data_IF_991231087877
#
_entry.id   IF_991231087877
#
_cell.length_a   1.000
_cell.length_b   1.000
_cell.length_c   1.000
_cell.angle_alpha   90.00
_cell.angle_beta   90.00
_cell.angle_gamma   90.00
#
_symmetry.space_group_name_H-M   'P 1'
#
loop_
_entity.id
_entity.type
_entity.pdbx_description
1 polymer ?
#
# COMPACT_ATOMS: atom_id res chain seq x y z
N UNK A 1 -6.28 -18.60 7.64
CA UNK A 1 -6.20 -17.14 7.88
C UNK A 1 -6.29 -16.13 7.20
N UNK A 2 -6.87 -15.56 7.85
CA UNK A 2 -6.85 -13.82 6.75
C UNK A 2 -5.69 -13.25 6.95
N UNK A 3 -5.78 -12.20 5.10
CA UNK A 3 -4.77 -11.90 4.86
C UNK A 3 -4.72 -10.05 5.04
N UNK A 4 -3.72 -9.74 5.40
CA UNK A 4 -3.71 -8.61 5.95
C UNK A 4 -2.83 -7.56 4.96
N UNK A 5 -3.03 -6.14 4.46
CA UNK A 5 -2.31 -5.25 4.26
C UNK A 5 -1.53 -4.31 5.58
N UNK A 6 -0.60 -3.70 5.17
CA UNK A 6 0.11 -2.75 6.12
C UNK A 6 0.53 -1.76 5.56
N UNK A 7 0.12 -0.27 5.57
CA UNK A 7 0.72 0.87 4.92
C UNK A 7 1.06 1.68 6.32
N UNK A 8 1.86 2.93 5.67
CA UNK A 8 1.96 3.81 6.31
C UNK A 8 1.83 5.14 5.67
N UNK A 9 1.81 6.02 6.38
CA UNK A 9 1.33 7.21 5.64
C UNK A 9 2.53 8.45 6.13
N UNK A 10 3.62 7.77 6.57
CA UNK A 10 5.00 8.82 7.50
C UNK A 10 5.45 8.85 6.06
N UNK A 11 5.86 7.77 5.17
CA UNK A 11 6.37 7.72 3.78
C UNK A 11 6.66 8.56 2.41
N UNK A 12 7.47 9.08 2.62
CA UNK A 12 7.73 10.62 1.15
C UNK A 12 8.00 9.42 -0.10
N UNK A 13 7.25 9.94 -1.03
CA UNK A 13 6.99 9.33 -2.78
C UNK A 13 7.39 10.60 -3.25
N UNK A 14 8.43 10.44 -4.09
CA UNK A 14 8.62 10.90 -5.48
C UNK A 14 8.24 10.59 -6.74
N UNK A 15 7.22 11.27 -7.56
CA UNK A 15 7.13 10.53 -8.91
C UNK A 15 8.40 11.03 -9.86
N UNK A 16 8.92 9.60 -10.72
CA UNK A 16 9.26 9.87 -11.63
C UNK A 16 9.72 10.99 -12.54
N UNK A 17 10.17 12.01 -13.19
CA UNK A 17 9.64 13.02 -14.15
C UNK A 17 9.01 14.14 -13.94
N UNK A 18 8.72 14.34 -12.46
CA UNK A 18 8.13 15.68 -11.88
C UNK A 18 9.41 16.72 -11.42
N UNK A 19 8.79 18.16 -12.18
CA UNK A 19 9.76 19.41 -12.00
C UNK A 19 9.14 20.14 -10.77
N UNK A 20 8.07 19.41 -9.93
CA UNK A 20 7.48 20.07 -8.81
C UNK A 20 8.16 19.69 -7.45
N UNK A 21 8.22 20.26 -6.57
CA UNK A 21 9.07 20.24 -5.12
C UNK A 21 7.98 19.10 -3.88
N UNK A 22 6.72 19.55 -4.84
CA UNK A 22 5.29 19.28 -3.87
C UNK A 22 5.29 17.84 -3.91
N UNK A 23 5.01 17.04 -2.63
CA UNK A 23 4.91 15.67 -2.39
C UNK A 23 3.39 15.29 -3.52
N UNK A 24 3.72 14.23 -3.94
CA UNK A 24 2.13 14.38 -4.54
C UNK A 24 1.04 13.55 -3.54
N UNK A 25 0.01 13.71 -3.87
CA UNK A 25 -1.33 13.38 -3.05
C UNK A 25 -1.16 12.82 -1.52
N UNK A 26 -2.65 12.24 -1.10
CA UNK A 26 -2.06 11.52 0.13
C UNK A 26 -1.31 10.39 -0.22
N UNK A 27 -0.12 10.03 0.05
CA UNK A 27 1.06 9.07 -0.50
C UNK A 27 0.42 8.03 0.77
N UNK A 28 0.63 6.85 0.30
CA UNK A 28 0.56 5.80 1.42
C UNK A 28 1.67 5.09 0.99
N UNK A 29 2.37 4.68 1.71
CA UNK A 29 3.86 3.65 1.50
C UNK A 29 3.59 2.23 1.99
N UNK A 30 3.50 1.15 1.09
CA UNK A 30 3.11 -0.15 1.50
C UNK A 30 4.05 -0.77 2.60
N UNK A 31 3.83 -1.00 3.37
CA UNK A 31 4.97 -1.93 4.55
C UNK A 31 5.17 -3.70 3.98
N UNK A 32 4.02 -3.81 3.95
CA UNK A 32 4.01 -5.30 3.41
C UNK A 32 2.90 -6.00 4.00
N UNK A 33 2.33 -6.99 3.55
CA UNK A 33 1.89 -8.14 3.78
C UNK A 33 2.00 -9.26 5.00
N UNK A 34 0.80 -9.82 5.24
CA UNK A 34 0.97 -10.57 6.15
C UNK A 34 -0.27 -11.40 6.65
N UNK A 35 -0.61 -12.45 7.31
CA UNK A 35 -1.21 -13.39 7.26
C UNK A 35 -1.55 -14.21 8.95
N UNK A 36 -2.57 -13.95 9.28
CA UNK A 36 -2.96 -13.95 11.29
C UNK A 36 -4.68 -14.59 10.98
N UNK A 37 -5.13 -15.25 12.70
CA UNK A 37 -6.75 -14.90 12.88
C UNK A 37 -7.08 -14.20 12.78
N UNK A 38 -6.21 -12.89 13.14
CA UNK A 38 -6.69 -11.49 13.24
C UNK A 38 -5.46 -10.47 13.43
N UNK A 39 -5.81 -9.10 13.38
CA UNK A 39 -5.10 -8.12 12.85
C UNK A 39 -3.46 -8.49 13.76
N UNK A 40 -4.25 -8.37 15.13
CA UNK A 40 -3.16 -8.16 15.96
C UNK A 40 -1.90 -9.52 16.09
N UNK A 41 -2.07 -11.01 15.47
CA UNK A 41 -1.19 -11.83 14.75
C UNK A 41 -0.41 -11.58 13.64
N UNK A 42 -1.62 -11.06 12.82
CA UNK A 42 -0.66 -10.71 11.60
C UNK A 42 0.38 -9.48 11.17
N UNK A 43 0.49 -8.54 12.52
CA UNK A 43 1.71 -7.86 12.56
C UNK A 43 2.69 -8.68 13.23
N UNK A 44 2.32 -9.12 14.22
CA UNK A 44 3.93 -10.19 14.84
C UNK A 44 4.13 -11.05 13.83
N UNK A 45 3.41 -11.83 12.68
CA UNK A 45 3.66 -12.60 11.46
C UNK A 45 4.83 -11.16 10.66
N UNK A 46 4.24 -10.46 10.40
CA UNK A 46 5.01 -9.09 9.91
C UNK A 46 6.21 -9.07 10.21
N UNK A 47 5.99 -8.58 11.53
CA UNK A 47 7.59 -8.34 11.99
C UNK A 47 8.78 -9.58 12.24
N UNK A 48 8.23 -10.43 12.26
CA UNK A 48 9.17 -12.08 12.58
C UNK A 48 9.79 -11.73 11.48
N UNK A 49 9.20 -11.98 10.06
CA UNK A 49 9.24 -11.81 8.78
C UNK A 49 10.09 -11.29 8.11
N UNK A 50 9.67 -9.56 8.73
CA UNK A 50 10.35 -8.21 7.98
C UNK A 50 11.16 -7.16 9.55
N UNK A 51 12.02 -8.19 10.04
CA UNK A 51 12.76 -7.69 11.33
C UNK A 51 13.27 -6.13 10.96
N UNK A 52 14.08 -6.15 9.81
CA UNK A 52 14.05 -4.18 9.26
C UNK A 52 13.34 -3.61 9.56
N UNK A 53 11.97 -3.60 9.67
CA UNK A 53 10.92 -3.17 9.96
C UNK A 53 11.19 -2.12 11.32
N UNK A 54 12.24 -2.91 12.35
CA UNK A 54 12.40 -2.21 13.23
C UNK A 54 13.52 -1.36 13.16
N UNK A 55 13.97 -1.16 12.37
CA UNK A 55 15.61 -0.32 12.19
C UNK A 55 14.75 1.07 11.10
N UNK A 56 14.23 0.89 10.82
CA UNK A 56 13.26 1.90 10.11
C UNK A 56 12.77 2.95 11.33
N UNK A 57 12.24 4.27 10.35
CA UNK A 57 11.79 5.79 11.41
C UNK A 57 10.05 5.42 11.40
N UNK A 58 9.43 4.54 11.28
CA UNK A 58 8.34 4.47 10.91
C UNK A 58 7.21 4.52 12.61
N UNK A 59 6.58 5.11 12.93
CA UNK A 59 5.58 4.92 14.13
C UNK A 59 5.05 4.67 14.12
N UNK A 60 3.70 4.74 12.86
CA UNK A 60 2.13 4.44 13.22
C UNK A 60 2.31 3.36 11.53
N UNK A 61 1.73 2.39 11.53
CA UNK A 61 0.90 1.27 10.33
C UNK A 61 -0.32 1.31 10.71
N UNK A 62 -1.06 1.59 9.81
CA UNK A 62 -2.11 1.38 9.25
C UNK A 62 -2.34 -0.63 8.99
N UNK A 63 -3.42 -1.19 9.64
CA UNK A 63 -3.77 -2.58 9.11
C UNK A 63 -4.97 -2.59 8.53
N UNK A 64 -5.43 -3.20 7.35
CA UNK A 64 -6.60 -3.52 6.53
C UNK A 64 -6.48 -4.66 6.52
N UNK A 65 -7.71 -5.35 6.83
CA UNK A 65 -7.89 -6.77 6.12
C UNK A 65 -8.60 -6.73 5.11
N UNK A 66 -7.86 -7.50 3.47
CA UNK A 66 -7.90 -8.27 2.58
C UNK A 66 -9.57 -8.95 2.01
N UNK A 67 -10.23 -8.68 1.62
CA UNK A 67 -11.25 -9.26 1.61
C UNK A 67 -11.19 -10.62 0.66
N UNK A 68 -9.98 -10.92 -0.13
CA UNK A 68 -9.62 -11.61 -0.89
C UNK A 68 -7.76 -12.03 -0.68
N UNK A 69 -7.87 -13.03 -0.71
CA UNK A 69 -6.53 -13.68 -0.33
C UNK A 69 -5.38 -13.44 -1.69
N UNK A 70 -6.09 -14.07 -2.55
CA UNK A 70 -5.74 -14.35 -4.19
C UNK A 70 -5.97 -12.67 -4.99
N UNK A 71 -5.90 -11.74 -3.97
CA UNK A 71 -5.81 -9.80 -4.42
C UNK A 71 -5.38 -9.81 -5.80
N UNK A 72 -4.63 -10.46 -6.28
CA UNK A 72 -4.07 -9.64 -7.56
C UNK A 72 -5.19 -10.53 -8.87
N UNK A 73 -5.22 -11.20 -8.52
CA UNK A 73 -6.29 -11.95 -9.68
C UNK A 73 -8.13 -11.53 -9.47
N UNK A 74 -7.98 -11.12 -8.56
CA UNK A 74 -9.59 -10.44 -8.08
C UNK A 74 -9.76 -9.26 -8.27
N UNK A 75 -8.36 -8.24 -8.66
CA UNK A 75 -8.15 -7.36 -8.45
C UNK A 75 -8.58 -6.35 -9.92
N UNK A 76 -9.13 -5.55 -10.03
CA UNK A 76 -9.68 -5.01 -11.33
C UNK A 76 -8.33 -3.44 -11.20
N UNK A 77 -7.94 -3.93 -12.36
CA UNK A 77 -7.10 -2.67 -13.02
C UNK A 77 -7.17 -1.43 -13.73
N UNK A 78 -7.36 0.07 -13.56
CA UNK A 78 -7.75 1.14 -14.03
C UNK A 78 -6.75 1.69 -15.10
N UNK A 79 -6.85 1.91 -16.04
CA UNK A 79 -6.01 2.92 -16.96
C UNK A 79 -6.44 3.88 -17.03
N UNK A 80 -5.38 5.07 -15.84
CA UNK A 80 -6.10 6.51 -16.82
C UNK A 80 -6.07 7.02 -18.00
N UNK A 81 -5.58 6.83 -19.35
CA UNK A 81 -5.30 6.77 -20.38
C UNK A 81 -6.96 6.65 -21.06
N UNK A 82 -7.61 5.76 -21.03
CA UNK A 82 -9.09 5.52 -21.37
C UNK A 82 -9.87 6.72 -20.69
N UNK A 83 -9.51 7.42 -19.57
CA UNK A 83 -10.33 8.42 -19.74
C UNK A 83 -9.53 10.15 -19.71
N UNK A 84 -8.25 9.85 -20.17
CA UNK A 84 -7.87 11.37 -20.80
C UNK A 84 -8.53 11.36 -21.87
N UNK A 85 -8.38 9.84 -22.66
CA UNK A 85 -9.27 9.93 -24.48
C UNK A 85 -10.52 10.63 -24.26
N UNK A 86 -11.33 9.76 -23.06
CA UNK A 86 -12.38 10.59 -23.02
C UNK A 86 -13.12 11.58 -22.72
N UNK A 87 -12.01 12.18 -22.35
CA UNK A 87 -12.26 14.12 -21.63
C UNK A 87 -11.74 14.86 -22.88
N UNK A 88 -10.92 14.20 -23.36
CA UNK A 88 -10.28 15.13 -24.88
C UNK A 88 -11.28 15.29 -26.09
N UNK A 89 -12.04 14.11 -25.91
CA UNK A 89 -13.17 13.85 -27.57
C UNK A 89 -14.50 14.25 -27.05
N UNK A 90 -15.29 14.52 -26.08
CA UNK A 90 -15.91 15.32 -25.60
C UNK A 90 -15.46 17.04 -25.38
#
# INVERSE_FOLDING_TARGET
MRSYIFITQEGFTYQPDRISPDPDIENCQVVGFAKGNNEKEAFKNLIKENQCLLDSNFDEVMCVELKNEDYYDKSKYFHLNDYKNKILNN
#
